data_IF_536275809377
#
_entry.id   IF_536275809377
#
_cell.length_a   1.000
_cell.length_b   1.000
_cell.length_c   1.000
_cell.angle_alpha   90.00
_cell.angle_beta   90.00
_cell.angle_gamma   90.00
#
_symmetry.space_group_name_H-M   'P 1'
#
loop_
_entity.id
_entity.type
_entity.pdbx_description
1 polymer ?
#
# COMPACT_ATOMS: atom_id res chain seq x y z
N UNK A 1 -43.80 -3.81 0.71
CA UNK A 1 -42.95 -5.12 0.39
C UNK A 1 -42.88 -6.11 0.77
N UNK A 2 -43.20 -6.11 2.30
CA UNK A 2 -42.74 -7.52 3.15
C UNK A 2 -43.84 -8.23 3.23
N UNK A 3 -45.26 -7.85 3.32
CA UNK A 3 -46.33 -8.51 3.58
C UNK A 3 -47.11 -9.48 2.61
N UNK A 4 -46.37 -9.51 1.76
CA UNK A 4 -47.13 -11.12 0.30
C UNK A 4 -45.89 -11.83 0.53
N UNK A 5 -45.08 -11.96 1.47
CA UNK A 5 -44.43 -13.42 1.95
C UNK A 5 -44.49 -14.01 2.97
N UNK A 6 -45.61 -13.70 3.85
CA UNK A 6 -45.95 -14.40 5.08
C UNK A 6 -47.50 -15.11 4.29
N UNK A 7 -48.07 -15.01 3.66
CA UNK A 7 -49.49 -15.41 3.23
C UNK A 7 -48.79 -16.64 2.32
N UNK A 8 -47.91 -16.30 1.30
CA UNK A 8 -47.49 -17.89 0.25
C UNK A 8 -46.28 -19.34 1.49
N UNK A 9 -46.05 -19.04 2.73
CA UNK A 9 -45.89 -20.13 3.66
C UNK A 9 -46.76 -20.72 4.16
N UNK A 10 -47.80 -20.14 4.32
CA UNK A 10 -49.35 -20.99 4.79
C UNK A 10 -50.15 -22.01 4.04
N UNK A 11 -50.28 -21.82 2.88
CA UNK A 11 -50.41 -22.67 2.13
C UNK A 11 -49.98 -23.13 1.46
N UNK A 12 -48.65 -24.01 1.95
CA UNK A 12 -47.55 -25.27 1.34
C UNK A 12 -47.90 -25.75 2.86
N UNK A 13 -48.59 -27.01 2.56
CA UNK A 13 -48.20 -28.57 3.61
C UNK A 13 -47.23 -28.66 3.81
N UNK A 14 -45.68 -27.68 3.71
CA UNK A 14 -44.63 -28.16 3.84
C UNK A 14 -44.59 -28.94 5.64
N UNK A 15 -44.15 -30.14 5.60
CA UNK A 15 -43.58 -30.39 6.98
C UNK A 15 -42.74 -29.78 7.76
N UNK A 16 -42.71 -29.77 9.29
CA UNK A 16 -41.68 -28.79 9.37
C UNK A 16 -40.61 -29.21 9.34
N UNK A 17 -40.44 -30.82 9.25
CA UNK A 17 -38.85 -31.26 8.46
C UNK A 17 -38.49 -30.96 7.52
N UNK A 18 -39.62 -31.24 6.32
CA UNK A 18 -39.26 -30.45 5.25
C UNK A 18 -38.87 -28.93 5.35
N UNK A 19 -39.34 -28.25 5.66
CA UNK A 19 -39.21 -26.68 5.83
C UNK A 19 -37.78 -26.61 6.76
N UNK A 20 -37.54 -27.15 7.66
CA UNK A 20 -36.25 -27.40 8.88
C UNK A 20 -35.00 -27.74 7.47
N UNK A 21 -35.10 -28.67 6.53
CA UNK A 21 -34.46 -29.64 5.66
C UNK A 21 -33.78 -28.28 4.91
N UNK A 22 -34.67 -27.66 4.21
CA UNK A 22 -34.47 -26.53 3.36
C UNK A 22 -33.69 -24.89 3.83
N UNK A 23 -34.49 -25.07 4.91
CA UNK A 23 -34.07 -23.78 5.57
C UNK A 23 -32.70 -23.35 6.23
N UNK A 24 -32.50 -24.87 7.29
CA UNK A 24 -31.28 -24.79 7.66
C UNK A 24 -29.64 -24.51 7.26
N UNK A 25 -30.06 -24.88 5.81
CA UNK A 25 -28.80 -24.74 4.64
C UNK A 25 -28.39 -23.64 4.78
N UNK A 26 -29.32 -22.83 4.22
CA UNK A 26 -29.82 -21.05 3.78
C UNK A 26 -29.35 -19.98 5.09
N UNK A 27 -29.63 -20.59 6.17
CA UNK A 27 -29.12 -19.96 7.26
C UNK A 27 -27.96 -20.09 7.44
N UNK A 28 -27.06 -21.00 7.38
CA UNK A 28 -25.82 -21.69 7.84
C UNK A 28 -25.41 -21.01 6.40
N UNK A 29 -25.09 -20.52 5.60
CA UNK A 29 -24.83 -20.28 4.24
C UNK A 29 -24.71 -18.59 4.37
N UNK A 30 -25.86 -18.08 4.93
CA UNK A 30 -26.28 -16.61 5.12
C UNK A 30 -25.12 -16.25 7.01
N UNK A 31 -24.92 -17.41 7.89
CA UNK A 31 -24.18 -17.04 8.53
C UNK A 31 -22.65 -17.08 8.53
N UNK A 32 -22.29 -17.85 7.75
CA UNK A 32 -20.68 -18.31 7.12
C UNK A 32 -20.42 -16.72 6.20
N UNK A 33 -21.79 -16.79 5.42
CA UNK A 33 -21.05 -15.27 4.56
C UNK A 33 -21.07 -13.90 5.40
N UNK A 34 -21.88 -14.14 6.13
CA UNK A 34 -21.64 -12.63 7.10
C UNK A 34 -20.46 -12.78 8.21
N UNK A 35 -19.91 -13.71 8.11
CA UNK A 35 -18.95 -14.37 8.96
C UNK A 35 -17.54 -13.77 8.13
N UNK A 36 -17.42 -14.55 7.09
CA UNK A 36 -16.36 -14.27 6.06
C UNK A 36 -16.00 -12.64 5.72
N UNK A 37 -17.30 -11.93 5.36
CA UNK A 37 -17.28 -10.29 4.87
C UNK A 37 -16.85 -9.75 6.39
N UNK A 38 -17.14 -10.15 7.51
CA UNK A 38 -16.93 -9.28 9.13
C UNK A 38 -15.74 -9.36 8.88
N UNK A 39 -15.03 -10.86 8.89
CA UNK A 39 -13.46 -10.98 8.85
C UNK A 39 -12.27 -10.37 7.65
N UNK A 40 -12.87 -10.49 6.72
CA UNK A 40 -12.10 -9.65 5.74
C UNK A 40 -11.98 -7.78 5.44
N UNK A 41 -13.45 -7.53 6.53
CA UNK A 41 -13.53 -6.22 6.46
C UNK A 41 -12.74 -5.61 7.64
N UNK A 42 -12.55 -6.81 8.99
CA UNK A 42 -12.10 -5.99 10.01
C UNK A 42 -10.50 -6.63 10.72
N UNK A 43 -9.88 -7.70 9.59
CA UNK A 43 -9.04 -8.35 9.63
C UNK A 43 -7.69 -6.70 9.43
N UNK A 44 -7.24 -6.73 10.70
CA UNK A 44 -6.15 -6.19 10.73
C UNK A 44 -4.76 -6.72 9.58
N UNK A 45 -4.39 -5.88 8.06
CA UNK A 45 -3.13 -6.61 7.62
C UNK A 45 -2.36 -5.76 8.68
N UNK A 46 -1.38 -6.63 9.24
CA UNK A 46 -0.18 -5.69 10.08
C UNK A 46 0.67 -5.53 8.80
N UNK A 47 0.80 -4.24 8.34
CA UNK A 47 1.46 -3.61 7.21
C UNK A 47 2.89 -3.75 8.20
N UNK A 48 4.13 -3.66 7.93
CA UNK A 48 5.17 -4.10 8.10
C UNK A 48 5.74 -2.53 7.73
N UNK A 49 6.57 -2.00 9.33
CA UNK A 49 6.61 -0.80 9.41
C UNK A 49 8.53 -0.42 8.80
N UNK A 50 8.40 0.61 8.15
CA UNK A 50 9.81 0.79 7.72
C UNK A 50 10.28 2.08 8.42
N UNK A 51 9.64 2.73 8.79
CA UNK A 51 9.95 3.96 10.01
C UNK A 51 11.61 4.22 9.79
N UNK A 52 12.46 2.88 10.21
CA UNK A 52 13.64 3.06 11.20
C UNK A 52 14.29 3.02 9.49
N UNK A 53 14.10 2.28 8.60
CA UNK A 53 14.87 1.89 7.80
C UNK A 53 14.75 3.28 6.93
N UNK A 54 13.87 4.28 6.54
CA UNK A 54 13.71 5.75 6.18
C UNK A 54 14.44 6.54 6.67
N UNK A 55 14.51 6.88 8.34
CA UNK A 55 15.61 7.26 9.13
C UNK A 55 17.15 6.99 8.89
N UNK A 56 17.12 5.85 8.44
CA UNK A 56 18.56 4.87 8.18
C UNK A 56 19.06 5.41 6.68
N UNK A 57 18.25 5.26 5.67
CA UNK A 57 18.31 6.02 4.40
C UNK A 57 18.38 7.18 4.73
N UNK A 58 18.24 8.28 5.23
CA UNK A 58 18.37 9.79 5.72
C UNK A 58 19.50 10.00 6.20
N UNK A 59 20.25 8.74 7.52
CA UNK A 59 21.55 8.98 7.93
C UNK A 59 22.36 9.30 7.10
N UNK A 60 22.42 7.96 6.36
CA UNK A 60 23.21 7.47 4.96
C UNK A 60 23.77 8.80 3.84
N UNK A 61 22.65 10.13 4.03
CA UNK A 61 22.67 11.01 2.55
C UNK A 61 22.25 10.57 1.43
N UNK A 62 20.81 9.29 1.99
CA UNK A 62 20.41 9.11 0.55
C UNK A 62 19.05 10.23 0.69
N UNK A 63 18.80 10.62 -0.85
CA UNK A 63 17.84 11.69 -0.90
C UNK A 63 16.98 10.73 -2.55
N UNK A 64 15.51 10.67 -1.85
CA UNK A 64 14.57 10.32 -3.08
C UNK A 64 14.47 11.25 -4.36
N UNK A 65 14.95 11.03 -5.14
CA UNK A 65 13.87 12.06 -6.14
C UNK A 65 13.17 11.39 -7.10
N UNK A 66 12.03 11.60 -6.88
CA UNK A 66 10.90 11.27 -7.36
C UNK A 66 9.98 12.61 -8.43
N UNK A 67 8.84 12.07 -9.06
CA UNK A 67 8.30 13.30 -9.66
C UNK A 67 6.33 12.70 -9.26
N UNK A 68 5.48 13.75 -9.20
CA UNK A 68 3.69 13.70 -8.89
C UNK A 68 3.71 13.05 -10.18
N UNK A 69 4.25 12.65 -11.30
CA UNK A 69 3.55 12.01 -12.33
C UNK A 69 3.82 10.80 -13.29
N UNK A 70 5.07 10.15 -12.07
CA UNK A 70 5.69 8.89 -12.63
C UNK A 70 5.10 8.29 -11.81
N UNK A 71 4.33 7.51 -12.41
CA UNK A 71 3.63 5.92 -12.03
C UNK A 71 4.55 4.57 -11.19
N UNK A 72 5.98 4.65 -11.55
CA UNK A 72 7.07 4.62 -10.65
C UNK A 72 7.00 4.34 -9.46
N UNK A 73 6.92 5.84 -9.29
CA UNK A 73 7.17 6.54 -8.03
C UNK A 73 6.25 6.51 -7.12
N UNK A 74 5.05 5.89 -7.62
CA UNK A 74 4.06 5.90 -6.88
C UNK A 74 3.56 4.41 -6.18
N UNK A 75 4.35 3.33 -7.26
CA UNK A 75 4.61 1.84 -7.05
C UNK A 75 5.63 1.85 -6.11
N UNK A 76 7.10 3.04 -6.23
CA UNK A 76 7.84 2.80 -4.56
C UNK A 76 7.27 3.44 -3.78
N UNK A 77 6.43 4.29 -3.49
CA UNK A 77 6.08 4.63 -2.07
C UNK A 77 5.07 3.28 -1.73
N UNK A 78 4.37 2.75 -2.39
CA UNK A 78 3.30 1.86 -1.65
C UNK A 78 3.99 0.48 -1.19
N UNK A 79 5.30 0.23 -2.18
CA UNK A 79 6.48 -0.53 -1.38
C UNK A 79 6.46 -0.32 0.02
N UNK A 80 6.99 1.13 0.23
CA UNK A 80 7.39 2.16 1.61
C UNK A 80 6.14 1.89 2.27
N UNK A 81 4.88 2.01 2.09
CA UNK A 81 4.05 2.24 3.03
C UNK A 81 3.77 3.81 3.39
N UNK A 82 3.05 4.11 5.06
CA UNK A 82 3.47 4.95 5.08
C UNK A 82 4.74 5.56 6.01
N UNK A 83 5.95 4.97 5.84
CA UNK A 83 6.97 5.11 6.01
C UNK A 83 7.70 5.96 4.72
N UNK A 84 7.01 5.60 3.92
CA UNK A 84 7.40 7.00 2.22
C UNK A 84 7.84 8.09 2.91
N UNK A 85 6.59 9.30 3.96
CA UNK A 85 6.19 10.21 4.58
C UNK A 85 7.89 10.79 5.63
N UNK A 86 8.86 9.86 5.64
CA UNK A 86 9.83 10.04 6.73
C UNK A 86 10.65 10.67 5.33
N UNK A 87 10.84 9.40 4.32
CA UNK A 87 11.83 9.53 3.66
C UNK A 87 12.49 11.13 3.31
N UNK A 88 13.82 11.69 3.16
CA UNK A 88 14.02 13.15 2.57
C UNK A 88 13.81 12.66 1.12
N UNK A 89 12.90 13.55 0.02
CA UNK A 89 12.54 13.48 -1.30
C UNK A 89 12.54 14.53 -1.87
N UNK A 90 12.50 14.67 -3.19
CA UNK A 90 12.96 15.66 -4.14
C UNK A 90 11.62 15.58 -4.94
N UNK A 91 10.76 16.48 -4.85
CA UNK A 91 10.23 16.58 -6.49
C UNK A 91 10.38 17.32 -7.59
N UNK A 92 10.51 16.59 -8.68
CA UNK A 92 11.43 17.04 -9.89
C UNK A 92 10.56 17.42 -10.95
N UNK A 93 9.04 17.33 -10.93
CA UNK A 93 7.73 18.49 -11.66
C UNK A 93 7.29 19.37 -11.31
N UNK A 94 7.74 20.30 -11.76
CA UNK A 94 7.03 21.86 -11.55
C UNK A 94 5.13 21.44 -10.75
N UNK A 95 4.74 20.45 -11.22
CA UNK A 95 3.04 20.76 -10.59
C UNK A 95 2.90 19.97 -9.63
N UNK A 96 3.78 19.27 -8.89
CA UNK A 96 3.62 18.58 -7.77
C UNK A 96 4.15 19.44 -6.71
N UNK A 97 4.09 19.16 -5.09
CA UNK A 97 3.95 19.75 -3.93
C UNK A 97 6.06 20.28 -3.65
N UNK A 98 6.05 21.56 -3.45
CA UNK A 98 7.28 22.13 -3.08
C UNK A 98 8.63 21.85 -4.29
N UNK A 99 7.76 22.23 -5.63
CA UNK A 99 8.59 21.25 -6.19
C UNK A 99 10.16 21.89 -6.70
N UNK A 100 11.62 20.75 -7.12
CA UNK A 100 12.78 21.25 -7.46
C UNK A 100 13.34 21.26 -8.67
N UNK A 101 12.58 21.33 -9.34
CA UNK A 101 13.05 20.76 -11.21
C UNK A 101 14.56 21.10 -11.43
N UNK A 102 14.82 22.19 -11.12
CA UNK A 102 16.45 22.55 -11.17
C UNK A 102 17.23 21.92 -10.49
N UNK A 103 16.93 21.56 -9.31
CA UNK A 103 17.90 21.08 -8.47
C UNK A 103 18.00 19.40 -8.98
N UNK A 104 16.79 19.25 -10.01
CA UNK A 104 16.81 17.67 -10.42
C UNK A 104 17.96 18.05 -11.80
N UNK A 105 17.92 18.86 -12.38
CA UNK A 105 18.42 19.09 -13.43
C UNK A 105 20.05 19.14 -12.95
N UNK A 106 20.75 19.77 -11.97
CA UNK A 106 21.65 19.71 -11.52
C UNK A 106 22.25 18.53 -11.12
N UNK A 107 21.60 17.84 -10.46
CA UNK A 107 21.98 16.15 -10.26
C UNK A 107 21.36 15.58 -11.18
N UNK A 108 21.44 16.34 -12.39
CA UNK A 108 21.51 14.90 -13.54
C UNK A 108 20.70 13.90 -13.32
N UNK A 109 19.09 13.82 -12.61
CA UNK A 109 18.33 12.97 -12.86
C UNK A 109 17.36 12.81 -13.81
N UNK A 110 18.02 11.91 -15.04
CA UNK A 110 16.95 11.80 -16.06
C UNK A 110 15.71 10.82 -15.90
N UNK A 111 15.73 10.05 -15.24
CA UNK A 111 14.45 9.01 -14.56
C UNK A 111 14.52 9.44 -12.97
N UNK A 112 12.94 8.96 -13.16
CA UNK A 112 12.49 8.93 -11.44
C UNK A 112 11.92 7.70 -11.57
N UNK A 113 11.53 6.53 -10.90
CA UNK A 113 12.65 7.33 -8.78
C UNK A 113 14.28 7.30 -8.91
N UNK A 114 14.72 7.70 -8.66
CA UNK A 114 15.95 7.86 -8.22
C UNK A 114 16.65 8.05 -6.88
N UNK A 115 16.93 7.00 -6.30
CA UNK A 115 17.82 6.88 -4.80
C UNK A 115 19.61 7.94 -5.52
N UNK A 116 19.72 8.96 -4.61
CA UNK A 116 21.30 9.45 -4.99
C UNK A 116 21.93 9.32 -3.28
N UNK A 117 22.96 8.89 -2.86
CA UNK A 117 23.59 9.16 -2.18
C UNK A 117 25.14 10.25 -1.60
N UNK A 118 24.64 11.61 -1.13
CA UNK A 118 25.66 12.18 -1.34
C UNK A 118 26.42 12.23 0.69
N UNK A 119 27.42 12.62 0.42
CA UNK A 119 28.89 12.26 1.24
C UNK A 119 29.56 14.30 0.99
N UNK A 120 29.13 15.35 2.20
CA UNK A 120 30.12 16.51 1.85
C UNK A 120 28.93 17.36 1.08
N UNK A 121 28.25 17.21 0.05
CA UNK A 121 27.70 17.64 -0.55
C UNK A 121 27.92 16.93 -2.80
N UNK A 122 28.60 16.18 -1.96
CA UNK A 122 29.45 15.08 -3.67
C UNK A 122 28.27 13.76 -3.69
N UNK A 123 28.13 13.49 -4.60
CA UNK A 123 27.15 12.32 -5.20
C UNK A 123 28.89 11.11 -5.01
N UNK A 124 28.04 10.15 -4.08
CA UNK A 124 28.67 8.78 -3.91
C UNK A 124 28.33 7.72 -4.81
N UNK A 125 27.19 8.00 -4.59
CA UNK A 125 26.86 6.29 -5.61
C UNK A 125 24.88 6.94 -6.16
N UNK A 126 24.59 6.66 -7.06
CA UNK A 126 23.29 6.34 -7.19
C UNK A 126 22.20 5.05 -7.91
N UNK A 127 20.93 4.53 -7.32
CA UNK A 127 20.60 3.39 -8.20
C UNK A 127 19.34 4.22 -8.60
N UNK A 128 18.67 3.75 -9.61
CA UNK A 128 17.42 3.62 -10.48
C UNK A 128 16.75 3.40 -10.35
N UNK A 129 15.44 3.58 -10.91
CA UNK A 129 14.21 2.60 -11.06
C UNK A 129 13.41 2.03 -9.95
N UNK A 130 12.44 1.17 -9.81
CA UNK A 130 12.05 0.60 -8.64
C UNK A 130 12.85 -0.13 -7.46
N UNK A 131 13.19 0.02 -6.58
CA UNK A 131 13.82 -0.83 -5.61
C UNK A 131 12.84 -1.31 -4.73
N UNK A 132 13.48 -2.72 -4.59
CA UNK A 132 12.71 -3.79 -3.87
C UNK A 132 13.15 -3.24 -2.23
N UNK A 133 12.29 -3.92 -1.08
CA UNK A 133 13.46 -3.20 0.29
C UNK A 133 14.78 -3.63 0.50
N UNK A 134 14.81 -5.36 0.36
CA UNK A 134 16.12 -5.50 0.10
C UNK A 134 17.24 -5.01 -0.77
N UNK A 135 17.31 -4.78 -1.81
CA UNK A 135 17.87 -3.91 -2.80
C UNK A 135 18.33 -2.73 -2.32
N UNK A 136 17.40 -1.79 -1.47
CA UNK A 136 17.72 -0.93 -1.58
C UNK A 136 18.34 -0.80 -0.09
N UNK A 137 18.20 -1.82 1.25
CA UNK A 137 18.53 -1.90 2.30
C UNK A 137 20.11 -2.15 1.43
N UNK A 138 20.45 -3.57 0.64
CA UNK A 138 22.05 -3.66 0.50
C UNK A 138 22.63 -2.28 -0.43
N UNK A 139 21.84 -1.59 -0.76
CA UNK A 139 22.19 -0.11 -1.44
C UNK A 139 23.02 0.76 -0.64
N UNK A 140 21.90 0.97 0.51
CA UNK A 140 22.37 2.16 1.79
C UNK A 140 22.68 1.61 2.89
N UNK A 141 23.46 -0.10 3.07
CA UNK A 141 23.94 -0.38 3.93
C UNK A 141 23.07 -0.38 5.13
N UNK A 142 21.64 -0.35 5.33
CA UNK A 142 20.60 -0.05 6.31
C UNK A 142 20.08 -1.43 6.77
N UNK A 143 19.60 -1.81 8.02
CA UNK A 143 18.62 -2.75 8.15
C UNK A 143 17.02 -2.82 7.99
N UNK A 144 16.71 -3.70 7.22
CA UNK A 144 15.44 -2.95 6.90
C UNK A 144 14.29 -4.61 7.81
N UNK A 145 14.61 -4.27 9.11
CA UNK A 145 13.44 -4.82 9.86
C UNK A 145 12.07 -4.65 9.76
#
# INVERSE_FOLDING_TARGET
MLIIIGASLWASGLDSKTAFRMGAPVLIAGLVAAGVTYFAQTGTVVKKDYSNFMQCLNSKGIVYYKSVRCSTCRRQEMIFGEASKKLNSIECHPDGENPRPELCLSKKITKTPTFLMESGGTEIKRIEGLQQIKDLSAFANCAAE
#
